data_IF_576467374072
#
_entry.id   IF_576467374072
#
_cell.length_a   1.000
_cell.length_b   1.000
_cell.length_c   1.000
_cell.angle_alpha   90.00
_cell.angle_beta   90.00
_cell.angle_gamma   90.00
#
_symmetry.space_group_name_H-M   'P 1'
#
loop_
_entity.id
_entity.type
_entity.pdbx_description
1 polymer ?
#
# COMPACT_ATOMS: atom_id res chain seq x y z
N UNK A 1 -34.78 -25.39 -13.92
CA UNK A 1 -34.79 -25.78 -12.67
C UNK A 1 -35.27 -24.22 -12.12
N UNK A 2 -36.09 -24.64 -11.58
CA UNK A 2 -37.39 -23.06 -10.65
C UNK A 2 -36.98 -23.58 -9.18
N UNK A 3 -36.17 -22.40 -8.94
CA UNK A 3 -35.76 -21.82 -7.55
C UNK A 3 -37.19 -21.66 -6.72
N UNK A 4 -37.24 -22.63 -5.36
CA UNK A 4 -38.28 -22.54 -4.54
C UNK A 4 -38.70 -21.04 -4.36
N UNK A 5 -39.67 -20.63 -4.10
CA UNK A 5 -40.62 -19.27 -3.60
C UNK A 5 -39.47 -18.80 -2.25
N UNK A 6 -39.44 -19.52 -1.67
CA UNK A 6 -38.60 -19.52 -0.34
C UNK A 6 -37.32 -18.77 -0.35
N UNK A 7 -36.59 -19.93 -1.28
CA UNK A 7 -34.95 -19.63 -1.77
C UNK A 7 -35.10 -18.02 -2.43
N UNK A 8 -35.93 -18.16 -3.18
CA UNK A 8 -36.23 -16.76 -3.84
C UNK A 8 -36.30 -15.10 -2.77
N UNK A 9 -37.08 -15.86 -2.17
CA UNK A 9 -37.27 -14.69 -0.83
C UNK A 9 -36.44 -14.41 0.34
N UNK A 10 -35.60 -15.82 1.02
CA UNK A 10 -34.31 -15.84 1.44
C UNK A 10 -33.49 -15.17 0.92
N UNK A 11 -33.06 -14.77 -0.65
CA UNK A 11 -32.25 -14.08 -1.38
C UNK A 11 -32.06 -12.67 -1.14
N UNK A 12 -32.94 -12.52 -1.36
CA UNK A 12 -33.87 -10.78 -1.71
C UNK A 12 -33.74 -10.57 0.18
N UNK A 13 -34.45 -10.73 0.81
CA UNK A 13 -33.97 -10.39 2.21
C UNK A 13 -32.51 -10.51 2.66
N UNK A 14 -31.17 -11.38 2.32
CA UNK A 14 -29.94 -11.61 2.47
C UNK A 14 -29.82 -10.14 1.45
N UNK A 15 -30.11 -9.58 0.25
CA UNK A 15 -29.72 -8.63 0.07
C UNK A 15 -29.77 -7.13 0.48
N UNK A 16 -31.26 -7.60 1.24
CA UNK A 16 -31.78 -6.44 2.09
C UNK A 16 -30.67 -5.72 3.26
N UNK A 17 -29.92 -6.98 3.38
CA UNK A 17 -29.13 -6.65 4.67
C UNK A 17 -27.91 -6.18 4.20
N UNK A 18 -27.62 -6.16 3.17
CA UNK A 18 -26.28 -5.64 2.47
C UNK A 18 -26.52 -3.97 2.47
N UNK A 19 -25.22 -2.92 2.71
CA UNK A 19 -25.11 -1.82 2.06
C UNK A 19 -23.99 -1.87 1.35
N UNK A 20 -24.07 -0.67 0.54
CA UNK A 20 -23.11 0.09 -0.56
C UNK A 20 -22.17 -0.98 -1.04
N UNK A 21 -21.28 -0.80 -1.03
CA UNK A 21 -20.18 -2.26 -2.17
C UNK A 21 -20.47 -3.80 -1.93
N UNK A 22 -20.88 -3.88 -0.78
CA UNK A 22 -21.14 -5.52 -0.45
C UNK A 22 -22.91 -5.85 -1.22
N UNK A 23 -23.57 -4.37 -1.12
CA UNK A 23 -25.15 -4.88 -2.05
C UNK A 23 -24.56 -4.50 -3.46
N UNK A 24 -23.71 -3.68 -4.24
CA UNK A 24 -23.38 -3.91 -4.88
C UNK A 24 -22.25 -5.40 -5.35
N UNK A 25 -21.57 -5.67 -4.95
CA UNK A 25 -21.19 -6.73 -5.72
C UNK A 25 -21.91 -8.13 -5.76
N UNK A 26 -23.21 -8.33 -5.15
CA UNK A 26 -23.93 -9.12 -4.78
C UNK A 26 -25.13 -9.37 -5.69
N UNK A 27 -25.64 -7.85 -5.96
CA UNK A 27 -26.98 -7.87 -6.96
C UNK A 27 -26.81 -8.23 -8.03
N UNK A 28 -25.37 -8.26 -8.57
CA UNK A 28 -24.99 -8.46 -9.92
C UNK A 28 -24.74 -9.67 -10.68
N UNK A 29 -24.71 -10.67 -9.65
CA UNK A 29 -24.25 -12.42 -9.53
C UNK A 29 -25.84 -12.74 -9.30
N UNK A 30 -26.14 -13.79 -9.83
CA UNK A 30 -27.10 -14.58 -10.18
C UNK A 30 -26.76 -15.81 -9.32
N UNK A 31 -27.58 -16.56 -8.11
CA UNK A 31 -26.90 -17.33 -7.34
C UNK A 31 -28.57 -19.01 -7.56
N UNK A 32 -28.02 -20.01 -7.49
CA UNK A 32 -29.06 -20.74 -7.84
C UNK A 32 -29.39 -20.91 -6.59
N UNK A 33 -28.85 -20.96 -5.39
CA UNK A 33 -29.00 -21.32 -3.56
C UNK A 33 -28.80 -20.36 -2.67
N UNK A 34 -29.33 -20.02 -1.60
CA UNK A 34 -28.98 -19.25 -0.59
C UNK A 34 -27.83 -19.68 -0.03
N UNK A 35 -27.43 -21.07 -0.14
CA UNK A 35 -26.01 -21.43 0.43
C UNK A 35 -24.54 -21.04 -0.37
N UNK A 36 -25.34 -20.85 -1.56
CA UNK A 36 -24.47 -20.77 -2.69
C UNK A 36 -24.07 -19.15 -2.25
N UNK A 37 -25.11 -18.32 -2.58
CA UNK A 37 -24.84 -16.46 -2.03
C UNK A 37 -24.24 -16.52 -0.86
N UNK A 38 -24.52 -17.27 0.58
CA UNK A 38 -23.46 -17.46 1.66
C UNK A 38 -22.44 -17.66 1.44
N UNK A 39 -21.70 -18.70 0.69
CA UNK A 39 -20.57 -18.93 0.23
C UNK A 39 -19.29 -18.08 -0.35
N UNK A 40 -20.14 -17.19 -1.30
CA UNK A 40 -19.79 -16.09 -2.46
C UNK A 40 -19.52 -15.02 -1.15
N UNK A 41 -20.31 -14.79 -0.52
CA UNK A 41 -20.07 -14.09 0.06
C UNK A 41 -19.10 -13.93 1.22
N UNK A 42 -19.17 -15.02 2.20
CA UNK A 42 -18.04 -14.85 3.17
C UNK A 42 -16.62 -15.79 2.37
N UNK A 43 -16.15 -16.27 1.19
CA UNK A 43 -15.06 -15.66 0.20
C UNK A 43 -14.88 -14.47 -0.03
N UNK A 44 -15.79 -13.57 -0.46
CA UNK A 44 -15.63 -12.25 -1.13
C UNK A 44 -15.18 -11.67 0.53
N UNK A 45 -15.39 -11.57 1.65
CA UNK A 45 -14.93 -10.76 2.74
C UNK A 45 -13.76 -11.56 3.27
N UNK A 46 -13.45 -12.63 3.12
CA UNK A 46 -12.57 -13.16 3.45
C UNK A 46 -11.16 -12.63 2.71
N UNK A 47 -11.32 -12.86 2.05
CA UNK A 47 -9.87 -12.30 0.44
C UNK A 47 -10.45 -10.80 0.54
N UNK A 48 -11.27 -9.60 0.94
CA UNK A 48 -10.74 -8.57 1.04
C UNK A 48 -10.30 -8.07 2.28
N UNK A 49 -10.80 -8.57 3.04
CA UNK A 49 -9.81 -9.13 4.23
C UNK A 49 -8.55 -9.36 4.39
N UNK A 50 -7.98 -10.29 3.52
CA UNK A 50 -6.63 -10.47 3.70
C UNK A 50 -6.23 -9.66 2.11
N UNK A 51 -6.94 -8.72 1.26
CA UNK A 51 -6.14 -7.85 0.43
C UNK A 51 -5.68 -6.31 1.62
N UNK A 52 -6.96 -6.13 2.60
CA UNK A 52 -6.61 -5.00 3.82
C UNK A 52 -5.06 -5.43 4.53
N UNK A 53 -5.00 -6.27 4.68
CA UNK A 53 -4.30 -6.89 5.46
C UNK A 53 -2.90 -6.93 4.52
N UNK A 54 -2.68 -7.54 3.52
CA UNK A 54 -1.36 -6.85 2.37
C UNK A 54 -1.22 -5.69 1.99
N UNK A 55 -2.19 -4.87 2.19
CA UNK A 55 -1.83 -3.75 2.15
C UNK A 55 -1.44 -2.48 2.82
N UNK A 56 -1.77 -3.45 4.13
CA UNK A 56 -1.01 -2.48 5.24
C UNK A 56 0.67 -3.02 5.56
N UNK A 57 0.72 -4.06 4.64
CA UNK A 57 2.18 -4.81 4.74
C UNK A 57 2.96 -4.49 3.81
N UNK A 58 2.67 -4.20 2.34
CA UNK A 58 3.01 -3.39 1.63
C UNK A 58 3.48 -2.12 2.19
N UNK A 59 2.51 -0.80 2.59
CA UNK A 59 2.87 -0.07 2.83
C UNK A 59 3.87 0.38 4.46
N UNK A 60 3.84 -0.38 5.25
CA UNK A 60 5.03 -1.06 6.02
C UNK A 60 6.63 -1.54 5.56
N UNK A 61 6.46 -2.24 4.36
CA UNK A 61 7.91 -3.09 3.68
C UNK A 61 7.68 -4.18 4.63
N UNK A 62 6.73 -4.62 4.80
CA UNK A 62 6.93 -6.12 6.19
C UNK A 62 6.88 -7.16 4.86
N UNK A 63 6.29 -6.66 3.94
CA UNK A 63 5.81 -7.22 2.68
C UNK A 63 7.14 -7.91 2.15
N UNK A 64 8.23 -7.04 2.05
CA UNK A 64 9.29 -7.29 1.38
C UNK A 64 10.35 -7.74 2.54
N UNK A 65 10.51 -7.78 3.34
CA UNK A 65 11.28 -8.00 4.75
C UNK A 65 12.14 -9.75 4.25
N UNK A 66 13.21 -9.58 4.34
CA UNK A 66 13.66 -10.65 3.54
C UNK A 66 14.44 -11.35 2.55
N UNK A 67 13.32 -10.61 1.15
CA UNK A 67 13.48 -10.45 -0.14
C UNK A 67 14.95 -10.31 -0.61
N UNK A 68 15.42 -10.93 -1.32
CA UNK A 68 16.55 -11.11 -1.96
C UNK A 68 16.36 -10.23 -3.42
N UNK A 69 17.18 -9.63 -3.87
CA UNK A 69 17.50 -9.05 -5.43
C UNK A 69 16.83 -10.07 -6.28
N UNK A 70 16.94 -11.64 -5.77
CA UNK A 70 16.50 -12.64 -7.07
C UNK A 70 14.85 -13.08 -6.64
N UNK A 71 14.63 -13.05 -5.62
CA UNK A 71 13.05 -13.09 -5.33
C UNK A 71 12.19 -12.32 -5.20
N UNK A 72 12.68 -10.55 -5.08
CA UNK A 72 11.67 -9.58 -4.87
C UNK A 72 10.67 -9.44 -6.44
N UNK A 73 11.50 -10.09 -7.88
CA UNK A 73 10.38 -10.11 -8.88
C UNK A 73 9.17 -11.06 -8.64
N UNK A 74 9.76 -12.33 -7.38
CA UNK A 74 8.60 -13.51 -7.92
C UNK A 74 7.30 -13.14 -6.67
N UNK A 75 7.99 -12.00 -5.55
CA UNK A 75 7.28 -11.65 -4.25
C UNK A 75 6.53 -10.36 -5.38
N UNK A 76 6.99 -9.19 -5.84
CA UNK A 76 6.10 -8.52 -6.51
C UNK A 76 4.81 -8.76 -7.30
N UNK A 77 4.99 -10.11 -8.49
CA UNK A 77 3.87 -10.74 -8.98
C UNK A 77 3.01 -11.71 -7.84
N UNK A 78 3.38 -12.01 -7.04
CA UNK A 78 2.65 -13.02 -6.18
C UNK A 78 1.72 -11.69 -5.76
N UNK A 79 2.45 -10.50 -4.85
CA UNK A 79 1.03 -9.56 -4.50
C UNK A 79 0.35 -8.44 -5.06
N UNK A 80 0.80 -8.36 -6.46
CA UNK A 80 0.00 -7.82 -7.75
C UNK A 80 -0.99 -8.76 -8.07
N UNK A 81 -1.04 -10.62 -7.89
CA UNK A 81 -1.93 -11.42 -8.41
C UNK A 81 -3.17 -11.14 -7.24
N UNK A 82 -2.59 -11.49 -5.73
CA UNK A 82 -3.44 -11.54 -4.55
C UNK A 82 -4.30 -9.99 -4.29
N UNK A 83 -3.74 -8.74 -4.67
CA UNK A 83 -4.65 -7.46 -4.78
C UNK A 83 -5.57 -7.25 -6.06
N UNK A 84 -4.89 -8.07 -7.52
CA UNK A 84 -6.48 -8.40 -8.29
C UNK A 84 -6.59 -6.97 -8.63
N UNK A 85 -7.68 -6.85 -8.42
CA UNK A 85 -8.71 -5.05 -9.32
C UNK A 85 -8.59 -3.92 -8.07
N UNK A 86 -7.86 -4.36 -6.94
CA UNK A 86 -7.76 -3.53 -5.57
C UNK A 86 -7.01 -2.79 -5.64
N UNK A 87 -7.77 -1.16 -5.67
CA UNK A 87 -6.94 0.15 -6.66
C UNK A 87 -6.10 0.41 -5.84
N UNK A 88 -6.83 0.70 -3.87
CA UNK A 88 -5.54 1.84 -2.99
C UNK A 88 -4.42 0.42 -3.35
N UNK A 89 -4.69 -0.78 -3.44
CA UNK A 89 -3.57 -1.87 -2.96
C UNK A 89 -2.75 -1.73 -4.29
N UNK A 90 -3.08 -2.01 -5.52
CA UNK A 90 -2.57 -1.66 -6.63
C UNK A 90 -1.59 -0.07 -6.43
N UNK A 91 -1.84 1.04 -6.31
CA UNK A 91 -1.58 1.74 -5.57
C UNK A 91 -0.02 2.25 -4.38
N UNK A 92 -0.68 1.30 -3.50
CA UNK A 92 0.70 1.12 -2.12
C UNK A 92 1.67 0.35 -3.31
N UNK A 93 1.56 -0.38 -3.98
CA UNK A 93 2.13 -1.63 -4.55
C UNK A 93 2.99 -0.95 -5.50
N UNK A 94 2.56 0.38 -6.45
CA UNK A 94 3.08 0.92 -7.18
C UNK A 94 3.91 2.15 -6.60
N UNK A 95 3.48 2.80 -5.40
CA UNK A 95 4.31 3.76 -4.86
C UNK A 95 5.81 2.59 -3.93
N UNK A 96 5.30 1.65 -3.21
CA UNK A 96 6.50 0.20 -2.74
C UNK A 96 7.36 0.32 -3.90
N UNK A 97 6.81 -0.11 -5.02
CA UNK A 97 7.97 -0.20 -6.28
C UNK A 97 8.52 0.67 -6.86
N UNK A 98 8.33 1.58 -7.01
CA UNK A 98 8.34 3.09 -7.20
C UNK A 98 9.94 3.93 -6.05
N UNK A 99 9.65 3.27 -4.96
CA UNK A 99 10.49 3.53 -3.87
C UNK A 99 12.10 2.46 -4.04
N UNK A 100 11.80 1.25 -3.57
CA UNK A 100 12.49 0.16 -4.55
C UNK A 100 13.37 0.01 -5.70
N UNK A 101 12.81 1.02 -6.78
CA UNK A 101 13.16 0.79 -8.32
C UNK A 101 13.03 1.95 -8.91
N UNK A 102 13.57 3.07 -8.38
CA UNK A 102 13.17 4.63 -8.61
C UNK A 102 13.70 5.06 -10.34
N UNK A 103 14.79 4.06 -10.56
CA UNK A 103 15.46 4.46 -11.64
C UNK A 103 14.30 3.90 -12.96
N UNK A 104 14.11 2.61 -12.94
CA UNK A 104 13.34 1.49 -13.90
C UNK A 104 11.58 1.95 -13.67
N UNK A 105 10.94 2.49 -12.67
CA UNK A 105 9.69 3.56 -12.60
C UNK A 105 9.99 4.28 -13.24
N UNK A 106 11.10 5.08 -13.11
CA UNK A 106 10.76 6.67 -13.96
C UNK A 106 11.06 6.53 -15.95
N UNK A 107 11.61 5.21 -16.00
CA UNK A 107 12.01 4.79 -17.56
C UNK A 107 10.63 4.87 -18.02
N UNK A 108 9.33 4.16 -17.30
CA UNK A 108 8.36 3.38 -17.75
C UNK A 108 7.34 4.70 -18.03
N UNK A 109 8.01 6.30 -17.74
CA UNK A 109 7.28 7.28 -17.98
C UNK A 109 6.26 7.54 -17.75
N UNK A 110 5.52 5.97 -16.98
CA UNK A 110 4.03 6.65 -16.49
C UNK A 110 3.91 7.27 -15.46
N UNK A 111 2.78 8.33 -15.33
CA UNK A 111 2.48 9.40 -14.83
C UNK A 111 1.64 8.57 -13.30
N UNK A 112 1.66 8.33 -11.98
CA UNK A 112 1.43 7.57 -11.38
C UNK A 112 0.20 8.52 -10.57
N UNK A 113 0.00 9.46 -11.07
CA UNK A 113 -1.30 10.19 -10.54
C UNK A 113 -2.49 10.27 -11.53
N UNK A 114 -3.48 9.34 -11.22
CA UNK A 114 -4.58 9.06 -12.20
C UNK A 114 -4.85 7.84 -12.75
N UNK A 115 -4.31 7.05 -12.20
CA UNK A 115 -3.89 5.72 -13.25
C UNK A 115 -5.16 5.07 -12.90
N UNK A 116 -5.94 4.41 -13.93
CA UNK A 116 -6.96 3.04 -13.90
C UNK A 116 -6.18 2.01 -13.73
N UNK A 117 -7.20 0.93 -13.04
CA UNK A 117 -6.37 -0.35 -12.31
C UNK A 117 -5.86 -1.18 -13.00
N UNK A 118 -6.04 -1.33 -14.79
CA UNK A 118 -5.72 -2.00 -15.51
C UNK A 118 -3.97 -1.05 -15.93
N UNK A 119 -4.11 -0.18 -16.22
CA UNK A 119 -2.94 1.00 -16.06
C UNK A 119 -1.60 0.53 -14.91
N UNK A 120 -1.98 0.86 -13.89
CA UNK A 120 -1.36 0.07 -12.59
C UNK A 120 -0.90 -1.21 -12.71
N UNK A 121 -1.77 -2.30 -13.29
CA UNK A 121 -1.36 -3.53 -13.34
C UNK A 121 0.07 -4.16 -14.29
N UNK A 122 -0.18 -2.61 -15.39
CA UNK A 122 0.43 -2.63 -16.76
C UNK A 122 2.11 -2.36 -16.59
N UNK A 123 2.18 -1.51 -16.02
CA UNK A 123 2.86 -0.79 -15.50
C UNK A 123 4.41 -1.40 -14.24
N UNK A 124 3.06 -2.22 -13.24
CA UNK A 124 3.97 -3.06 -12.37
C UNK A 124 4.24 -4.49 -12.95
N UNK A 125 3.87 -4.93 -14.27
CA UNK A 125 4.56 -6.18 -14.84
C UNK A 125 5.37 -5.63 -16.13
N UNK A 126 5.03 -4.53 -16.21
CA UNK A 126 6.65 -3.84 -17.00
C UNK A 126 7.48 -3.99 -16.22
N UNK A 127 7.53 -3.27 -15.06
CA UNK A 127 8.82 -3.33 -14.34
C UNK A 127 9.52 -4.50 -14.00
N UNK A 128 8.23 -5.64 -13.52
CA UNK A 128 8.78 -6.67 -13.00
C UNK A 128 9.21 -7.97 -14.07
N UNK A 129 9.48 -7.66 -15.36
CA UNK A 129 9.67 -7.99 -16.83
C UNK A 129 11.28 -7.50 -16.69
N UNK A 130 11.55 -6.03 -16.81
CA UNK A 130 12.46 -5.23 -16.68
C UNK A 130 13.22 -6.02 -16.35
N UNK A 131 12.96 -5.61 -14.80
CA UNK A 131 13.65 -6.31 -13.43
C UNK A 131 14.32 -7.59 -13.83
N UNK A 132 13.63 -8.34 -14.41
CA UNK A 132 13.69 -9.98 -14.96
C UNK A 132 15.18 -10.07 -16.03
N UNK A 133 15.12 -9.10 -16.86
CA UNK A 133 16.12 -9.21 -17.77
C UNK A 133 17.68 -8.57 -17.28
N UNK A 134 17.41 -7.05 -16.64
CA UNK A 134 18.40 -6.44 -16.28
C UNK A 134 18.88 -7.21 -14.77
N UNK A 135 20.30 -8.16 -14.89
CA UNK A 135 20.68 -8.35 -13.57
C UNK A 135 21.38 -7.52 -12.86
N UNK A 136 21.84 -6.02 -13.29
CA UNK A 136 22.39 -5.29 -12.47
C UNK A 136 21.89 -4.23 -11.45
N UNK A 137 20.44 -4.37 -11.72
CA UNK A 137 19.26 -3.68 -10.66
C UNK A 137 19.69 -4.41 -9.51
N UNK A 138 19.87 -3.47 -8.71
CA UNK A 138 19.82 -3.70 -6.63
C UNK A 138 19.06 -2.94 -6.25
N UNK A 139 17.71 -3.77 -5.67
CA UNK A 139 16.22 -3.09 -5.17
C UNK A 139 16.54 -1.94 -3.60
N UNK A 140 16.50 -1.24 -3.39
CA UNK A 140 16.15 -0.73 -2.74
C UNK A 140 15.54 -0.74 -1.57
N UNK A 141 15.82 -1.68 -0.83
CA UNK A 141 14.80 -2.11 0.13
C UNK A 141 14.41 -1.23 1.25
N UNK A 142 12.99 -1.74 0.60
CA UNK A 142 11.84 -0.80 0.66
C UNK A 142 11.60 -1.34 2.86
N UNK A 143 11.40 -0.07 3.54
CA UNK A 143 10.48 -0.63 5.23
C UNK A 143 11.87 -1.18 5.81
N UNK A 144 13.13 -0.27 6.33
CA UNK A 144 14.66 -0.81 6.23
C UNK A 144 14.41 -1.88 7.64
N UNK A 145 14.22 -3.39 7.07
CA UNK A 145 15.06 -4.69 7.93
C UNK A 145 16.37 -3.86 8.27
N UNK A 146 16.33 -3.78 9.49
CA UNK A 146 17.98 -4.08 9.96
C UNK A 146 18.31 -5.18 9.76
N UNK A 147 19.08 -6.07 9.04
CA UNK A 147 19.74 -7.00 8.86
C UNK A 147 20.58 -7.19 9.90
N UNK A 148 19.71 -7.92 11.47
CA UNK A 148 20.80 -8.52 11.91
C UNK A 148 22.17 -9.42 11.30
N UNK A 149 22.99 -9.18 11.35
CA UNK A 149 23.91 -9.72 10.59
C UNK A 149 24.31 -11.31 11.61
N UNK A 150 23.50 -11.96 11.26
CA UNK A 150 23.94 -13.38 11.96
C UNK A 150 25.30 -13.90 11.95
N UNK A 151 26.00 -13.28 12.46
CA UNK A 151 27.35 -13.33 12.59
C UNK A 151 27.42 -15.23 12.86
N UNK A 152 27.00 -16.42 12.52
CA UNK A 152 27.78 -17.42 12.88
C UNK A 152 28.83 -17.33 13.30
N UNK A 153 29.35 -17.09 14.50
CA UNK A 153 30.83 -17.00 14.74
C UNK A 153 30.74 -18.25 16.08
N UNK A 154 31.06 -19.36 15.13
CA UNK A 154 32.00 -20.69 16.52
C UNK A 154 34.20 -20.34 15.76
N UNK A 155 34.56 -20.19 16.91
CA UNK A 155 35.70 -19.55 17.11
C UNK A 155 36.26 -18.40 17.38
N UNK A 156 36.90 -17.97 18.24
CA UNK A 156 37.94 -17.26 18.97
C UNK A 156 38.96 -18.11 19.59
N UNK A 157 40.41 -17.84 19.41
CA UNK A 157 41.13 -16.38 19.91
C UNK A 157 42.89 -16.52 18.92
N UNK A 158 42.47 -15.07 18.83
CA UNK A 158 44.23 -14.44 19.29
C UNK A 158 44.69 -13.24 18.98
N UNK A 159 45.07 -12.52 19.80
CA UNK A 159 45.51 -11.22 19.67
C UNK A 159 46.32 -10.15 19.21
N UNK A 160 46.04 -9.14 19.34
CA UNK A 160 46.52 -7.87 19.22
C UNK A 160 45.96 -6.46 19.23
N UNK A 161 46.17 -5.34 19.48
CA UNK A 161 45.49 -3.94 19.73
C UNK A 161 46.78 -3.28 19.38
N UNK A 162 46.59 -1.69 19.39
CA UNK A 162 45.82 -1.18 18.63
C UNK A 162 46.42 -0.02 17.66
N UNK A 163 46.17 0.77 16.75
CA UNK A 163 46.77 1.69 15.62
C UNK A 163 45.50 3.11 15.92
N UNK A 164 45.92 4.01 16.63
CA UNK A 164 45.16 5.46 16.29
C UNK A 164 45.36 6.14 15.03
N UNK A 165 44.68 6.42 14.01
CA UNK A 165 44.84 8.04 13.59
C UNK A 165 44.04 8.44 12.94
N UNK A 166 43.61 9.68 13.44
CA UNK A 166 42.93 10.84 12.60
C UNK A 166 42.84 11.11 11.39
N UNK A 167 41.88 11.73 10.78
CA UNK A 167 42.33 12.20 9.52
C UNK A 167 40.65 12.88 9.71
N UNK A 168 40.86 14.68 9.70
CA UNK A 168 39.82 15.83 9.36
C UNK A 168 39.46 16.05 7.53
N UNK A 169 38.19 16.80 7.41
CA UNK A 169 38.31 17.22 6.21
C UNK A 169 37.81 17.12 4.96
N UNK A 170 36.89 17.54 3.83
CA UNK A 170 35.77 18.58 4.17
C UNK A 170 35.05 18.21 2.66
N UNK A 171 33.93 19.25 2.35
CA UNK A 171 33.79 19.50 1.09
C UNK A 171 32.62 18.83 0.06
N UNK A 172 31.33 19.48 -0.09
CA UNK A 172 30.86 19.06 -1.18
C UNK A 172 28.71 19.54 -1.01
N UNK A 173 27.91 20.01 -2.30
CA UNK A 173 27.04 21.19 -1.44
C UNK A 173 25.84 19.87 -0.97
N UNK A 174 25.18 20.22 0.40
CA UNK A 174 24.08 19.17 0.84
C UNK A 174 22.34 19.68 -0.10
N UNK A 175 21.59 19.32 -0.81
CA UNK A 175 20.54 19.26 -1.45
C UNK A 175 19.23 20.14 -0.01
N UNK A 176 19.45 20.48 0.50
CA UNK A 176 18.63 20.41 1.78
C UNK A 176 18.05 21.97 1.75
N UNK A 177 17.96 22.82 0.83
CA UNK A 177 17.44 23.99 0.81
C UNK A 177 15.85 24.02 0.06
N UNK A 178 16.14 22.87 -1.09
CA UNK A 178 14.05 22.44 -1.48
C UNK A 178 13.26 22.00 -0.52
N UNK A 179 14.21 21.13 0.27
CA UNK A 179 13.21 20.40 1.32
C UNK A 179 12.70 20.86 2.47
N UNK A 180 13.20 22.10 3.00
CA UNK A 180 13.04 23.50 3.54
C UNK A 180 11.83 23.78 3.39
N UNK A 181 11.94 24.40 1.78
CA UNK A 181 10.45 25.48 1.42
C UNK A 181 9.18 24.56 1.23
N UNK A 182 9.44 23.13 0.83
CA UNK A 182 8.11 22.19 0.73
C UNK A 182 7.37 22.14 2.12
N UNK A 183 8.46 22.05 3.55
CA UNK A 183 7.54 21.47 4.47
C UNK A 183 7.11 22.82 4.84
N UNK A 184 7.95 23.61 5.24
CA UNK A 184 6.73 25.16 5.26
C UNK A 184 5.79 26.04 4.56
N UNK A 185 5.37 25.26 3.33
CA UNK A 185 4.67 25.62 2.71
C UNK A 185 3.56 24.73 2.91
N UNK A 186 3.59 23.23 3.08
CA UNK A 186 2.79 21.97 3.59
C UNK A 186 2.30 22.25 5.08
N UNK A 187 3.55 22.81 5.95
CA UNK A 187 3.07 22.90 7.39
C UNK A 187 1.75 24.50 7.52
N UNK A 188 2.40 25.71 6.66
CA UNK A 188 1.28 27.09 6.55
C UNK A 188 -0.28 26.28 6.00
N UNK A 189 -0.24 25.09 5.02
CA UNK A 189 -1.38 24.98 4.59
C UNK A 189 -2.27 24.01 5.34
N UNK A 190 -1.58 23.29 6.62
CA UNK A 190 -2.06 22.49 7.41
C UNK A 190 -2.51 23.74 8.89
N UNK A 191 -2.27 24.86 9.02
CA UNK A 191 -2.62 25.76 9.63
C UNK A 191 -3.85 26.74 9.33
N UNK A 192 -3.70 26.81 8.60
CA UNK A 192 -5.10 27.78 7.48
C UNK A 192 -5.50 26.26 7.88
N UNK A 193 -6.02 25.37 7.09
CA UNK A 193 -7.21 24.38 6.98
C UNK A 193 -7.53 24.27 8.73
N UNK A 194 -6.84 23.96 9.66
CA UNK A 194 -7.00 23.73 11.24
C UNK A 194 -7.39 25.49 11.76
N UNK A 195 -7.32 26.63 10.99
CA UNK A 195 -7.51 27.73 11.16
C UNK A 195 -9.61 27.76 10.83
N UNK A 196 -9.31 27.25 9.65
CA UNK A 196 -11.13 27.47 9.24
C UNK A 196 -12.09 26.28 9.42
N UNK A 197 -11.26 24.77 9.88
CA UNK A 197 -12.30 24.14 10.72
C UNK A 197 -12.22 24.53 12.07
N UNK A 198 -11.68 24.99 13.12
CA UNK A 198 -12.14 25.92 14.21
C UNK A 198 -13.01 27.03 14.21
N UNK A 199 -13.05 27.54 13.18
CA UNK A 199 -13.85 28.82 12.77
C UNK A 199 -15.20 28.13 12.47
N UNK A 200 -15.65 26.75 11.63
CA UNK A 200 -16.39 26.23 11.41
C UNK A 200 -17.27 25.83 12.31
N UNK A 201 -16.76 24.84 13.28
CA UNK A 201 -16.47 24.54 14.37
C UNK A 201 -17.22 25.50 15.50
N UNK A 202 -16.56 26.85 15.26
CA UNK A 202 -17.54 27.93 16.29
C UNK A 202 -18.16 28.33 16.10
N UNK A 203 -18.71 28.45 14.39
CA UNK A 203 -19.91 29.27 13.83
C UNK A 203 -20.88 27.99 14.04
N UNK A 204 -20.96 26.48 14.51
CA UNK A 204 -21.61 25.85 14.46
C UNK A 204 -22.09 25.48 16.08
N UNK A 205 -21.22 26.00 16.93
CA UNK A 205 -21.76 26.38 18.38
C UNK A 205 -22.74 26.94 18.47
N UNK A 206 -21.85 28.52 17.89
CA UNK A 206 -23.37 29.63 17.67
C UNK A 206 -24.58 29.26 17.70
N UNK A 207 -24.81 28.64 16.16
CA UNK A 207 -25.69 28.48 15.66
C UNK A 207 -26.66 27.32 16.39
N UNK A 208 -26.20 26.35 17.52
CA UNK A 208 -26.87 25.34 18.55
C UNK A 208 -27.06 25.85 19.24
N UNK A 209 -27.19 27.41 20.05
CA UNK A 209 -27.40 28.36 20.86
C UNK A 209 -29.28 28.89 21.01
N UNK A 210 -29.50 28.86 19.43
CA UNK A 210 -30.82 30.04 19.06
C UNK A 210 -32.21 28.84 19.25
N UNK A 211 -32.27 28.06 19.50
CA UNK A 211 -32.77 26.59 18.77
C UNK A 211 -34.09 26.20 20.09
N UNK A 212 -33.92 27.19 21.66
CA UNK A 212 -34.53 27.05 22.85
C UNK A 212 -34.92 28.17 23.27
N UNK A 213 -35.95 28.73 22.87
CA UNK A 213 -37.04 29.33 23.83
C UNK A 213 -38.11 29.48 22.78
#
# INVERSE_FOLDING_TARGET
MHSSFDQCYAQAALLELLTSQAFECLQSTDFDTVDAMVEHLCSTFKHLHFQLALIKHVQSGEAFIGCTRDNVIMRLKHILHELGNHIDGLVSLAQATEMMFPTEWHLQKVDSQNLSTEQYQGALFAIAEDLAIHHDVVPKLFGKAKATEGKASMAQPDVAKPAKNTGVADGGPSHSQHRKVARKKHEKALEEENAKLKQQVAANKSTSHMGKD
#
